data_IF_637629871293
#
_entry.id   IF_637629871293
#
_cell.length_a   1.000
_cell.length_b   1.000
_cell.length_c   1.000
_cell.angle_alpha   90.00
_cell.angle_beta   90.00
_cell.angle_gamma   90.00
#
_symmetry.space_group_name_H-M   'P 1'
#
loop_
_entity.id
_entity.type
_entity.pdbx_description
1 polymer ?
#
# COMPACT_ATOMS: atom_id res chain seq x y z
N UNK A 1 -14.60 1.19 -11.79
CA UNK A 1 -13.56 2.00 -12.17
C UNK A 1 -12.61 2.09 -12.98
N UNK A 2 -12.40 2.78 -13.89
CA UNK A 2 -11.71 2.39 -15.63
C UNK A 2 -10.37 2.97 -14.68
N UNK A 3 -9.75 3.52 -13.94
CA UNK A 3 -8.70 3.85 -13.73
C UNK A 3 -7.85 2.20 -12.80
N UNK A 4 -8.89 1.17 -12.38
CA UNK A 4 -8.28 0.18 -12.02
C UNK A 4 -8.13 -0.72 -12.89
N UNK A 5 -9.34 -1.31 -14.08
CA UNK A 5 -8.90 -1.51 -15.32
C UNK A 5 -7.98 -1.50 -16.09
N UNK A 6 -7.48 -0.11 -16.79
CA UNK A 6 -6.86 -0.14 -17.86
C UNK A 6 -5.49 0.23 -17.23
N UNK A 7 -5.02 0.10 -16.04
CA UNK A 7 -3.22 -0.01 -15.57
C UNK A 7 -2.67 -1.24 -15.91
N UNK A 8 -1.80 -1.11 -16.18
CA UNK A 8 -0.92 -2.33 -16.46
C UNK A 8 0.04 -2.76 -15.18
N UNK A 9 0.34 -4.15 -15.35
CA UNK A 9 0.93 -4.10 -13.71
C UNK A 9 2.78 -4.67 -14.24
N UNK A 10 3.18 -4.65 -12.79
CA UNK A 10 3.58 -4.48 -11.58
C UNK A 10 2.13 -2.87 -11.22
N UNK A 11 1.48 -2.67 -9.95
CA UNK A 11 1.43 -1.92 -9.55
C UNK A 11 1.82 -1.61 -8.53
N UNK A 12 2.85 -0.03 -8.28
CA UNK A 12 3.48 0.05 -7.27
C UNK A 12 2.58 1.54 -6.55
N UNK A 13 2.69 1.55 -4.77
CA UNK A 13 1.96 2.33 -4.21
C UNK A 13 2.85 3.17 -3.46
N UNK A 14 2.69 4.60 -3.55
CA UNK A 14 3.50 5.69 -2.73
C UNK A 14 3.15 6.03 -2.05
N UNK A 15 3.47 5.49 -0.32
CA UNK A 15 2.55 6.75 0.77
C UNK A 15 3.57 7.26 0.81
N UNK A 16 2.44 8.65 1.46
CA UNK A 16 2.82 10.01 1.96
C UNK A 16 3.60 10.85 1.49
N UNK A 17 3.41 10.90 -0.15
CA UNK A 17 4.45 11.42 -1.08
C UNK A 17 5.85 11.01 -0.47
N UNK A 18 6.42 9.60 -0.47
CA UNK A 18 7.82 9.20 -0.18
C UNK A 18 8.72 9.52 -1.80
N UNK A 19 9.92 9.75 -1.56
CA UNK A 19 10.98 9.49 -2.84
C UNK A 19 11.65 7.94 -2.71
N UNK A 20 11.76 7.52 -3.87
CA UNK A 20 12.41 6.88 -4.20
C UNK A 20 14.03 7.35 -4.12
N UNK A 21 14.74 6.68 -3.09
CA UNK A 21 16.36 7.11 -3.51
C UNK A 21 17.20 6.93 -4.35
N UNK A 22 16.80 6.07 -5.63
CA UNK A 22 17.52 5.62 -6.60
C UNK A 22 17.18 6.58 -8.11
N UNK A 23 15.81 6.93 -8.33
CA UNK A 23 15.81 7.95 -9.43
C UNK A 23 15.70 9.32 -9.15
N UNK A 24 16.68 10.32 -8.77
CA UNK A 24 17.18 11.75 -8.51
C UNK A 24 16.63 12.34 -10.10
N UNK A 25 16.40 11.73 -10.82
CA UNK A 25 16.38 12.50 -12.07
C UNK A 25 15.14 12.94 -12.78
N UNK A 26 14.15 12.28 -11.61
CA UNK A 26 12.97 12.38 -11.90
C UNK A 26 12.47 13.66 -10.90
N UNK A 27 11.75 14.85 -11.73
CA UNK A 27 10.79 15.89 -11.02
C UNK A 27 10.03 15.41 -9.73
N UNK A 28 9.56 16.16 -8.80
CA UNK A 28 8.47 15.91 -7.49
C UNK A 28 7.63 15.12 -8.18
N UNK A 29 6.74 15.62 -8.97
CA UNK A 29 5.97 15.09 -10.17
C UNK A 29 5.83 14.18 -10.63
N UNK A 30 6.89 13.69 -11.32
CA UNK A 30 7.38 12.49 -12.04
C UNK A 30 7.46 11.71 -11.19
N UNK A 31 8.09 11.68 -10.04
CA UNK A 31 8.30 10.65 -9.34
C UNK A 31 6.87 10.34 -8.59
N UNK A 32 5.95 10.85 -8.05
CA UNK A 32 4.56 10.45 -7.61
C UNK A 32 3.97 10.10 -8.15
N UNK A 33 3.90 10.50 -9.92
CA UNK A 33 3.46 9.65 -10.73
C UNK A 33 3.63 8.55 -11.48
N UNK A 34 4.90 7.66 -11.07
CA UNK A 34 5.45 6.99 -11.11
C UNK A 34 4.69 5.76 -10.41
N UNK A 35 3.55 6.16 -9.34
CA UNK A 35 3.08 5.40 -8.49
C UNK A 35 1.59 5.35 -9.47
N UNK A 36 0.93 4.08 -9.18
CA UNK A 36 -0.64 4.33 -9.14
C UNK A 36 -1.21 4.05 -8.10
N UNK A 37 -0.88 4.08 -7.17
CA UNK A 37 -1.80 4.52 -5.63
C UNK A 37 -0.84 4.89 -5.07
N UNK A 38 -1.53 6.49 -4.17
CA UNK A 38 -0.79 7.60 -3.89
C UNK A 38 -2.13 8.06 -2.26
N UNK A 39 -1.60 7.73 -1.06
CA UNK A 39 -2.48 8.12 -0.40
C UNK A 39 -1.81 9.46 0.61
N UNK A 40 -3.08 10.05 0.87
CA UNK A 40 -2.35 11.31 1.68
C UNK A 40 -1.74 12.60 0.66
N UNK A 41 -1.50 12.62 -0.23
CA UNK A 41 -1.28 14.01 -0.66
C UNK A 41 -2.39 15.09 -0.23
N UNK A 42 -2.17 15.68 0.64
CA UNK A 42 -2.69 16.91 1.18
C UNK A 42 -2.65 17.73 0.48
N UNK A 43 -2.76 18.19 -1.00
CA UNK A 43 -2.63 19.19 -1.92
C UNK A 43 -3.50 20.66 -1.59
N UNK A 44 -2.32 20.84 -0.56
CA UNK A 44 -2.63 22.43 0.44
C UNK A 44 -4.03 22.18 1.28
N UNK A 45 -4.82 21.57 1.14
CA UNK A 45 -5.80 21.54 1.80
C UNK A 45 -6.23 20.74 3.47
N UNK A 46 -6.89 21.10 4.43
CA UNK A 46 -7.08 20.65 5.72
C UNK A 46 -8.45 20.84 6.07
N UNK A 47 -8.99 19.80 6.92
CA UNK A 47 -10.14 19.90 7.52
C UNK A 47 -10.11 20.77 8.66
N UNK A 48 -11.39 21.30 8.53
CA UNK A 48 -11.88 22.41 9.92
C UNK A 48 -13.25 21.71 9.74
N UNK A 49 -13.75 22.25 10.65
CA UNK A 49 -15.14 22.39 11.24
C UNK A 49 -15.51 24.16 11.01
N UNK A 50 -16.98 24.14 10.63
CA UNK A 50 -17.41 25.04 10.21
C UNK A 50 -19.12 25.03 10.67
N UNK A 51 -19.74 26.03 10.61
CA UNK A 51 -21.19 26.47 10.99
C UNK A 51 -22.34 25.09 10.60
N UNK A 52 -21.64 24.91 8.87
CA UNK A 52 -21.99 24.03 8.45
C UNK A 52 -21.86 22.15 8.32
N UNK A 53 -20.97 21.76 9.55
CA UNK A 53 -20.14 20.77 9.82
C UNK A 53 -18.41 20.35 9.15
N UNK A 54 -18.11 19.45 9.24
CA UNK A 54 -16.48 19.47 8.34
C UNK A 54 -15.97 19.80 7.19
N UNK A 55 -15.45 20.37 6.86
CA UNK A 55 -15.26 20.84 5.79
C UNK A 55 -13.43 20.84 4.86
N UNK A 56 -13.19 20.88 3.98
CA UNK A 56 -11.76 20.97 3.08
C UNK A 56 -11.98 22.58 3.03
N UNK A 57 -10.24 22.97 3.80
CA UNK A 57 -10.44 24.22 3.27
C UNK A 57 -8.47 25.06 2.81
N UNK A 58 -8.99 25.54 2.42
CA UNK A 58 -7.29 25.93 1.43
C UNK A 58 -7.73 26.36 -0.09
N UNK A 59 -6.83 26.60 -0.70
CA UNK A 59 -6.50 27.16 -1.89
C UNK A 59 -6.96 25.91 -2.68
N UNK A 60 -8.03 25.97 -2.82
CA UNK A 60 -8.62 25.04 -4.29
C UNK A 60 -8.38 25.03 -5.65
N UNK A 61 -7.89 26.00 -6.19
CA UNK A 61 -7.20 25.79 -7.54
C UNK A 61 -6.20 25.48 -7.59
N UNK A 62 -5.09 25.68 -6.95
CA UNK A 62 -3.67 25.12 -6.39
C UNK A 62 -3.77 23.87 -6.33
N UNK A 63 -4.85 23.09 -5.29
CA UNK A 63 -5.03 21.54 -4.89
C UNK A 63 -6.02 20.81 -6.14
N UNK A 64 -6.55 21.67 -7.02
CA UNK A 64 -6.92 20.76 -8.52
C UNK A 64 -5.45 20.78 -9.69
N UNK A 65 -5.14 22.04 -9.97
CA UNK A 65 -3.81 22.11 -10.34
C UNK A 65 -2.48 20.99 -10.01
N UNK A 66 -2.48 20.90 -8.64
CA UNK A 66 -1.90 19.79 -8.63
C UNK A 66 -1.94 18.17 -8.71
N UNK A 67 -3.78 18.01 -8.63
CA UNK A 67 -4.64 16.82 -8.80
C UNK A 67 -3.90 16.18 -10.06
N UNK A 68 -4.32 17.57 -11.06
CA UNK A 68 -4.55 17.74 -12.51
C UNK A 68 -2.81 16.99 -13.06
N UNK A 69 -2.19 17.96 -12.77
CA UNK A 69 -0.61 17.47 -12.98
C UNK A 69 -0.02 16.01 -13.04
N UNK A 70 -0.43 14.99 -12.33
CA UNK A 70 -0.71 14.50 -11.13
C UNK A 70 -1.19 13.41 -12.39
N UNK A 71 -1.98 13.52 -12.84
CA UNK A 71 -2.97 12.65 -13.21
C UNK A 71 -3.03 12.35 -15.04
N UNK A 72 -2.21 13.74 -15.70
CA UNK A 72 -1.76 14.04 -16.74
C UNK A 72 -0.42 12.81 -17.09
N UNK A 73 0.23 12.92 -15.55
CA UNK A 73 1.58 12.05 -15.91
C UNK A 73 1.08 10.46 -16.17
N UNK A 74 0.33 10.14 -15.17
CA UNK A 74 -0.51 8.84 -15.02
C UNK A 74 -1.86 9.01 -14.41
N UNK A 75 -2.80 8.54 -15.80
CA UNK A 75 -4.37 9.18 -15.65
C UNK A 75 -4.98 8.03 -15.24
N UNK A 76 -4.00 6.70 -14.49
CA UNK A 76 -4.65 5.87 -13.85
C UNK A 76 -4.41 5.67 -12.41
N UNK A 77 -3.17 7.10 -12.11
CA UNK A 77 -3.59 6.60 -10.46
C UNK A 77 -4.82 6.97 -9.76
N UNK A 78 -4.47 6.39 -8.42
CA UNK A 78 -5.79 6.28 -7.45
C UNK A 78 -4.96 7.23 -6.17
N UNK A 79 -5.63 8.43 -5.90
CA UNK A 79 -5.87 9.18 -4.76
C UNK A 79 -6.56 9.03 -3.56
N UNK A 80 -5.86 8.88 -2.50
CA UNK A 80 -6.85 8.35 -1.15
C UNK A 80 -6.61 9.58 -0.14
N UNK A 81 -7.48 9.83 0.47
CA UNK A 81 -7.45 10.89 1.55
C UNK A 81 -7.10 9.82 2.88
N UNK A 82 -6.32 9.91 3.54
CA UNK A 82 -6.38 9.46 5.31
C UNK A 82 -7.09 10.50 5.80
N UNK A 83 -7.72 9.52 6.85
CA UNK A 83 -8.86 10.18 7.85
C UNK A 83 -8.56 9.19 8.98
N UNK A 84 -8.03 9.49 10.45
CA UNK A 84 -7.35 9.12 11.23
C UNK A 84 -8.34 9.16 12.07
N UNK A 85 -8.89 7.89 12.69
CA UNK A 85 -10.08 7.43 13.61
C UNK A 85 -9.14 7.40 14.97
N UNK A 86 -8.00 6.67 14.65
CA UNK A 86 -7.48 6.50 16.31
C UNK A 86 -6.94 7.59 17.04
N UNK A 87 -6.19 8.25 16.81
CA UNK A 87 -5.91 9.56 17.51
C UNK A 87 -5.64 11.03 16.58
N UNK A 88 -5.16 12.19 17.18
CA UNK A 88 -4.68 13.42 16.73
C UNK A 88 -3.29 13.54 16.71
N UNK A 89 -2.55 13.85 16.01
CA UNK A 89 -1.10 14.58 16.56
C UNK A 89 -1.60 15.60 17.16
N UNK A 90 -1.20 15.98 18.22
CA UNK A 90 -0.97 17.16 19.42
C UNK A 90 -0.38 18.19 18.43
N UNK A 91 0.52 18.03 18.21
CA UNK A 91 0.95 19.35 17.08
C UNK A 91 0.94 19.43 16.27
N UNK A 92 -0.59 19.08 15.19
CA UNK A 92 -0.82 18.83 14.02
C UNK A 92 -1.53 20.26 14.00
N UNK A 93 -1.68 21.35 13.76
CA UNK A 93 -2.07 22.55 13.89
C UNK A 93 -3.52 22.15 13.08
N UNK A 94 -3.44 21.40 12.27
CA UNK A 94 -4.42 20.95 10.90
C UNK A 94 -5.56 20.28 11.88
N UNK A 95 -4.88 19.19 12.55
CA UNK A 95 -6.48 18.28 13.27
C UNK A 95 -6.13 18.88 15.02
N UNK A 96 -5.81 19.85 15.08
CA UNK A 96 -6.52 20.24 16.74
C UNK A 96 -7.06 21.09 16.31
N UNK A 97 -7.76 21.74 15.50
CA UNK A 97 -9.00 22.70 14.81
C UNK A 97 -10.16 21.82 15.16
N UNK A 98 -9.91 20.75 14.67
CA UNK A 98 -10.79 19.61 14.16
C UNK A 98 -11.42 18.76 15.43
N UNK A 99 -10.13 18.86 16.36
CA UNK A 99 -10.63 17.87 17.61
C UNK A 99 -10.50 18.86 19.19
N UNK A 100 -10.73 19.84 18.53
CA UNK A 100 -10.36 21.09 19.60
C UNK A 100 -11.66 21.31 20.42
N UNK A 101 -12.33 21.43 21.63
CA UNK A 101 -13.27 21.96 21.93
C UNK A 101 -13.59 21.00 23.74
N UNK A 102 -13.91 21.67 24.54
CA UNK A 102 -14.33 21.13 25.99
C UNK A 102 -15.01 19.64 26.39
N UNK A 103 -16.00 19.53 24.97
CA UNK A 103 -17.20 18.70 24.81
C UNK A 103 -16.58 17.84 23.83
N UNK A 104 -15.57 17.90 23.31
CA UNK A 104 -14.96 16.69 22.68
C UNK A 104 -13.95 15.43 23.55
N UNK A 105 -14.86 14.31 22.89
CA UNK A 105 -14.48 13.28 23.65
C UNK A 105 -12.91 12.72 23.58
N UNK A 106 -12.31 13.61 24.69
CA UNK A 106 -10.82 12.99 24.49
C UNK A 106 -10.89 11.66 25.27
N UNK A 107 -10.19 10.30 24.87
CA UNK A 107 -9.71 9.15 26.02
C UNK A 107 -9.03 10.11 27.32
N UNK A 108 -9.20 9.82 28.39
CA UNK A 108 -8.66 10.38 29.88
C UNK A 108 -8.06 9.67 30.81
N UNK A 109 -7.22 9.49 30.90
CA UNK A 109 -6.67 8.37 32.01
C UNK A 109 -7.03 8.80 33.19
N UNK A 110 -6.94 8.08 34.43
CA UNK A 110 -7.72 8.17 36.10
C UNK A 110 -7.28 9.31 36.69
N UNK A 111 -6.09 10.36 35.95
CA UNK A 111 -5.77 12.25 36.86
C UNK A 111 -6.77 12.72 36.01
N UNK A 112 -7.31 12.17 34.52
CA UNK A 112 -7.92 12.96 34.15
C UNK A 112 -7.09 13.72 32.67
N UNK A 113 -6.21 13.51 32.46
CA UNK A 113 -5.04 13.88 31.47
C UNK A 113 -5.27 13.16 30.11
N UNK A 114 -5.26 13.94 28.73
CA UNK A 114 -5.38 13.11 27.45
C UNK A 114 -4.28 12.02 27.04
N UNK A 115 -4.92 11.00 27.03
CA UNK A 115 -4.17 9.30 27.11
C UNK A 115 -3.53 9.65 25.40
N UNK A 116 -2.49 9.55 25.66
CA UNK A 116 -1.55 8.96 24.15
C UNK A 116 -1.95 7.55 23.47
N UNK A 117 -1.70 7.31 22.44
CA UNK A 117 -1.74 5.81 22.13
C UNK A 117 -0.97 4.94 22.30
N UNK A 118 -1.03 3.92 23.00
CA UNK A 118 -0.07 2.46 23.12
C UNK A 118 1.03 2.32 21.92
N UNK A 119 1.80 2.07 22.03
CA UNK A 119 3.02 2.07 22.79
C UNK A 119 3.36 3.50 22.79
N UNK A 120 3.23 4.52 24.01
CA UNK A 120 3.04 5.60 24.03
C UNK A 120 4.52 5.89 23.22
N UNK A 121 5.75 5.31 23.64
CA UNK A 121 7.31 5.67 23.23
C UNK A 121 7.15 5.20 21.68
N UNK A 122 6.41 4.99 21.23
CA UNK A 122 6.41 5.26 19.71
C UNK A 122 4.95 6.11 18.73
N UNK A 123 4.19 5.90 19.71
CA UNK A 123 2.83 6.50 19.24
C UNK A 123 2.47 8.42 19.93
N UNK A 124 2.77 8.93 19.15
CA UNK A 124 2.84 10.33 20.16
C UNK A 124 1.18 10.72 20.06
N UNK A 125 0.64 10.39 19.26
CA UNK A 125 -0.86 11.03 18.84
C UNK A 125 -1.94 10.77 20.29
N UNK A 126 -2.59 11.88 20.50
CA UNK A 126 -3.65 11.68 21.58
C UNK A 126 -4.83 10.65 20.87
N UNK A 127 -5.16 9.97 21.69
CA UNK A 127 -6.49 8.64 21.51
C UNK A 127 -7.30 9.61 21.93
N UNK A 128 -8.09 9.60 20.37
CA UNK A 128 -9.47 10.24 20.37
C UNK A 128 -10.64 8.66 20.46
N UNK A 129 -11.83 9.18 21.41
CA UNK A 129 -12.95 8.17 21.42
C UNK A 129 -13.64 7.55 20.20
N UNK A 130 -13.24 7.38 19.20
CA UNK A 130 -14.18 6.91 18.22
C UNK A 130 -15.36 5.97 17.95
N UNK A 131 -15.71 5.67 19.41
CA UNK A 131 -16.92 5.41 19.79
C UNK A 131 -17.94 6.28 19.81
N UNK A 132 -17.27 7.46 20.25
CA UNK A 132 -18.03 8.28 20.84
C UNK A 132 -18.99 9.09 19.70
N UNK A 133 -20.57 9.18 19.57
CA UNK A 133 -21.63 9.87 18.54
C UNK A 133 -20.76 10.68 18.14
N UNK A 134 -20.40 11.79 18.82
CA UNK A 134 -19.70 12.97 17.61
C UNK A 134 -18.35 12.92 17.03
N UNK A 135 -17.57 11.92 17.52
CA UNK A 135 -16.16 11.50 16.90
C UNK A 135 -16.76 11.18 16.18
N UNK A 136 -18.01 9.90 15.88
CA UNK A 136 -18.15 9.06 14.64
C UNK A 136 -18.55 10.16 13.81
N UNK A 137 -19.51 11.57 13.96
CA UNK A 137 -19.96 12.42 13.00
C UNK A 137 -19.20 13.01 12.36
N UNK A 138 -17.65 13.40 13.19
CA UNK A 138 -16.78 13.71 12.76
C UNK A 138 -16.19 13.35 11.58
N UNK A 139 -15.29 11.80 11.93
CA UNK A 139 -14.98 11.04 10.85
C UNK A 139 -15.72 10.80 9.72
N UNK A 140 -17.29 10.28 9.62
CA UNK A 140 -17.86 10.57 8.62
C UNK A 140 -18.13 11.68 8.09
N UNK A 141 -18.23 12.75 8.50
CA UNK A 141 -18.15 14.36 7.75
C UNK A 141 -16.90 14.72 7.42
N UNK A 142 -15.76 14.13 7.85
CA UNK A 142 -14.56 14.06 6.65
C UNK A 142 -14.24 13.40 5.38
N UNK A 143 -14.65 12.01 5.22
CA UNK A 143 -14.74 11.05 4.11
C UNK A 143 -15.96 11.95 3.58
N UNK A 144 -17.29 12.36 3.87
CA UNK A 144 -17.88 12.71 2.88
C UNK A 144 -17.11 14.27 2.35
N UNK A 145 -16.70 14.75 2.95
CA UNK A 145 -15.80 15.74 2.24
C UNK A 145 -15.03 16.08 1.43
N UNK A 146 -14.37 14.30 1.72
CA UNK A 146 -13.24 14.06 0.68
C UNK A 146 -14.25 13.73 -0.47
N UNK A 147 -15.07 12.77 -0.15
CA UNK A 147 -16.18 12.63 -1.64
C UNK A 147 -16.31 13.61 -1.94
N UNK A 148 -17.51 14.30 -1.61
CA UNK A 148 -17.86 15.71 -2.11
C UNK A 148 -16.66 16.75 -3.14
N UNK A 149 -15.37 16.59 -2.77
CA UNK A 149 -14.10 17.59 -3.00
C UNK A 149 -13.78 16.97 -4.96
N UNK A 150 -13.65 15.93 -4.87
CA UNK A 150 -13.43 15.46 -6.46
C UNK A 150 -11.98 15.41 -6.40
N UNK A 151 -11.30 15.41 -5.25
CA UNK A 151 -9.45 15.44 -5.70
C UNK A 151 -9.04 14.18 -5.41
N UNK A 152 -9.82 13.61 -4.47
CA UNK A 152 -9.30 12.10 -4.31
C UNK A 152 -10.67 10.46 -4.86
N UNK A 153 -10.15 9.57 -5.24
CA UNK A 153 -11.02 8.36 -5.41
C UNK A 153 -11.56 7.63 -4.24
N UNK A 154 -11.17 8.19 -2.61
CA UNK A 154 -11.69 7.49 -1.96
C UNK A 154 -10.56 7.89 -0.70
N UNK A 155 -11.02 6.88 0.26
CA UNK A 155 -10.29 7.45 1.66
C UNK A 155 -9.39 6.16 2.29
N UNK A 156 -8.34 6.38 3.03
CA UNK A 156 -7.61 5.38 3.82
C UNK A 156 -8.00 5.38 5.56
N UNK A 157 -8.49 4.10 5.85
CA UNK A 157 -7.77 4.43 7.88
C UNK A 157 -6.90 3.65 7.78
N UNK A 158 -5.80 4.47 7.98
CA UNK A 158 -4.28 3.57 8.31
C UNK A 158 -4.39 2.68 9.25
N UNK A 159 -5.23 2.94 10.44
CA UNK A 159 -5.49 1.98 11.63
C UNK A 159 -6.71 1.31 11.69
N UNK A 160 -6.94 -0.08 11.48
CA UNK A 160 -7.47 -0.99 11.42
C UNK A 160 -7.03 -2.18 12.07
N UNK A 161 -7.35 -2.80 13.55
CA UNK A 161 -7.43 -3.72 14.01
C UNK A 161 -8.84 -4.06 15.20
N UNK A 162 -8.62 -5.52 14.53
CA UNK A 162 -10.20 -6.39 14.75
C UNK A 162 -9.65 -7.37 15.99
N UNK A 163 -8.26 -7.35 16.45
CA UNK A 163 -7.63 -8.43 16.71
C UNK A 163 -7.30 -8.34 18.09
N UNK A 164 -7.46 -6.94 18.28
CA UNK A 164 -6.83 -6.31 19.54
C UNK A 164 -7.86 -4.80 20.10
N UNK A 165 -8.28 -4.76 20.98
CA UNK A 165 -9.30 -3.54 21.60
C UNK A 165 -8.31 -1.94 21.48
N UNK A 166 -8.42 -1.00 20.88
CA UNK A 166 -7.31 0.04 20.64
C UNK A 166 -7.68 1.29 22.06
N UNK A 167 -8.55 0.92 22.66
CA UNK A 167 -9.20 1.88 23.70
C UNK A 167 -9.33 0.67 24.55
N UNK A 168 -8.67 -0.19 25.02
CA UNK A 168 -8.07 -0.87 26.23
C UNK A 168 -8.16 -0.30 27.53
N UNK A 169 -9.34 -0.49 28.24
CA UNK A 169 -9.82 -0.29 30.01
C UNK A 169 -10.76 1.18 29.30
N UNK A 170 -11.57 1.44 28.03
CA UNK A 170 -11.53 2.62 28.29
C UNK A 170 -13.19 2.21 27.19
N UNK A 171 -13.19 1.02 26.44
CA UNK A 171 -14.08 0.51 25.78
C UNK A 171 -14.23 -0.98 25.50
N UNK A 172 -15.44 -1.49 25.28
CA UNK A 172 -15.65 -2.78 24.64
C UNK A 172 -14.78 -3.04 23.73
N UNK A 173 -14.57 -4.11 22.93
CA UNK A 173 -14.02 -4.59 21.86
C UNK A 173 -15.29 -4.54 20.96
N UNK A 174 -16.65 -5.23 21.30
CA UNK A 174 -17.80 -5.45 20.55
C UNK A 174 -18.11 -3.80 20.56
N UNK A 175 -17.98 -2.83 21.61
CA UNK A 175 -18.05 -1.19 21.04
C UNK A 175 -17.09 -0.85 20.07
N UNK A 176 -16.17 -1.35 20.01
CA UNK A 176 -15.34 -0.50 18.87
C UNK A 176 -15.50 -1.35 17.16
N UNK A 177 -15.91 -2.55 17.95
CA UNK A 177 -16.37 -3.00 16.27
C UNK A 177 -17.97 -2.31 15.70
N UNK A 178 -18.90 -2.36 16.40
CA UNK A 178 -19.99 -1.53 15.97
C UNK A 178 -20.10 -0.09 15.71
N UNK A 179 -18.83 0.76 16.20
CA UNK A 179 -18.53 1.84 15.77
C UNK A 179 -18.04 1.85 14.69
N UNK A 180 -16.93 1.08 14.24
CA UNK A 180 -16.45 0.78 13.05
C UNK A 180 -17.38 0.52 11.70
N UNK A 181 -18.20 -0.47 12.08
CA UNK A 181 -19.20 -0.63 11.13
C UNK A 181 -20.45 0.44 11.35
N UNK A 182 -20.84 1.01 12.11
CA UNK A 182 -21.81 2.42 11.91
C UNK A 182 -21.09 3.54 11.44
N UNK A 183 -19.93 3.69 11.54
CA UNK A 183 -18.88 4.72 10.74
C UNK A 183 -19.03 4.18 8.79
N UNK A 184 -18.64 2.86 8.57
CA UNK A 184 -18.70 2.80 7.15
C UNK A 184 -19.95 2.75 6.77
N UNK A 185 -21.29 2.12 7.38
CA UNK A 185 -22.64 2.18 6.71
C UNK A 185 -22.89 3.85 6.53
N UNK A 186 -22.91 4.60 7.55
CA UNK A 186 -22.75 6.00 7.63
C UNK A 186 -22.57 6.75 6.26
N UNK A 187 -21.20 6.44 5.96
CA UNK A 187 -20.18 7.12 5.09
C UNK A 187 -20.83 6.41 3.43
N UNK A 188 -21.38 4.88 3.56
CA UNK A 188 -21.73 4.26 2.52
C UNK A 188 -23.10 4.21 1.80
N UNK A 189 -24.11 4.78 3.10
CA UNK A 189 -25.38 5.77 2.93
C UNK A 189 -25.56 6.81 1.85
N UNK A 190 -24.22 7.47 1.86
CA UNK A 190 -24.42 9.46 1.18
C UNK A 190 -23.19 9.10 -0.21
N UNK A 191 -22.03 8.51 -0.15
CA UNK A 191 -21.08 9.01 -0.88
C UNK A 191 -21.22 7.45 -2.11
N UNK A 192 -20.87 8.15 -3.32
CA UNK A 192 -21.40 7.18 -4.48
C UNK A 192 -20.86 5.83 -4.49
N UNK A 193 -20.97 4.89 -5.29
CA UNK A 193 -20.96 3.48 -5.35
C UNK A 193 -19.34 3.17 -4.99
N UNK A 194 -18.61 4.17 -6.25
CA UNK A 194 -17.30 3.86 -7.05
C UNK A 194 -15.92 4.76 -5.80
N UNK A 195 -16.66 5.47 -4.60
CA UNK A 195 -15.98 6.11 -3.70
C UNK A 195 -15.01 4.90 -3.01
N UNK A 196 -13.94 5.02 -2.92
CA UNK A 196 -13.01 4.20 -2.42
C UNK A 196 -12.94 3.98 -0.93
N UNK A 197 -12.92 2.99 -0.13
CA UNK A 197 -12.73 3.04 0.99
C UNK A 197 -12.21 1.82 2.16
N UNK A 198 -10.59 2.41 1.89
CA UNK A 198 -9.32 1.50 2.19
C UNK A 198 -9.54 1.46 4.00
N UNK A 199 -9.07 -0.09 4.15
CA UNK A 199 -8.24 0.12 5.84
C UNK A 199 -7.15 -0.55 5.91
N UNK A 200 -6.40 0.18 6.77
CA UNK A 200 -5.11 -0.61 7.50
C UNK A 200 -4.75 -1.66 8.18
N UNK A 201 -4.83 -2.79 8.20
CA UNK A 201 -5.42 -3.45 9.19
C UNK A 201 -4.62 -5.12 8.67
N UNK A 202 -4.75 -5.98 9.65
CA UNK A 202 -3.84 -7.60 9.50
C UNK A 202 -4.77 -8.50 9.21
N UNK A 203 -4.60 -9.38 7.90
CA UNK A 203 -5.42 -10.30 7.59
C UNK A 203 -6.88 -10.00 7.63
N UNK A 204 -7.49 -11.42 7.39
CA UNK A 204 -9.13 -11.55 6.85
C UNK A 204 -9.72 -10.49 8.03
N UNK A 205 -10.76 -9.82 7.50
CA UNK A 205 -11.53 -8.86 8.30
C UNK A 205 -13.34 -9.26 8.72
N UNK A 206 -13.38 -9.57 9.56
CA UNK A 206 -14.35 -10.07 10.72
C UNK A 206 -16.14 -9.06 10.09
N UNK A 207 -15.48 -7.84 10.33
CA UNK A 207 -16.73 -6.74 10.44
C UNK A 207 -16.10 -5.97 9.08
N UNK A 208 -17.54 -4.87 8.43
CA UNK A 208 -17.40 -3.90 7.38
C UNK A 208 -17.03 -4.66 6.32
N UNK A 209 -16.86 -6.05 5.93
CA UNK A 209 -16.14 -6.34 4.59
C UNK A 209 -17.18 -5.86 3.21
N UNK A 210 -18.37 -5.91 3.57
CA UNK A 210 -19.45 -5.20 2.44
C UNK A 210 -19.32 -3.78 2.13
N UNK A 211 -19.07 -3.12 2.93
CA UNK A 211 -18.43 -1.70 2.88
C UNK A 211 -17.10 -0.96 2.21
N UNK A 212 -16.46 -2.31 2.26
CA UNK A 212 -14.43 -1.90 2.16
C UNK A 212 -13.92 -2.14 1.01
N UNK A 213 -13.46 -1.67 0.18
CA UNK A 213 -12.79 -2.25 -1.22
C UNK A 213 -11.95 -2.80 -1.01
N UNK A 214 -10.74 -2.76 0.13
CA UNK A 214 -9.39 -2.77 0.08
C UNK A 214 -8.49 -2.59 1.40
N UNK A 215 -7.71 -3.60 1.81
CA UNK A 215 -7.10 -3.73 2.95
C UNK A 215 -5.51 -3.62 2.82
N UNK A 216 -4.51 -2.65 3.34
CA UNK A 216 -2.93 -2.80 3.60
C UNK A 216 -3.00 -4.33 4.09
N UNK A 217 -2.38 -4.64 3.74
CA UNK A 217 -1.43 -6.14 4.24
C UNK A 217 -0.47 -6.27 4.59
N UNK A 218 0.11 -5.87 5.79
CA UNK A 218 1.69 -5.67 6.17
C UNK A 218 2.39 -7.13 6.60
N UNK A 219 3.65 -7.14 5.85
CA UNK A 219 4.60 -8.05 6.52
C UNK A 219 5.72 -8.42 7.10
N UNK A 220 6.28 -8.45 8.10
CA UNK A 220 6.81 -9.05 8.81
C UNK A 220 8.10 -8.92 7.86
N UNK A 221 9.60 -7.91 8.71
CA UNK A 221 10.96 -8.50 8.02
C UNK A 221 11.12 -9.47 7.36
N UNK A 222 11.42 -9.53 6.31
CA UNK A 222 11.98 -10.95 5.77
C UNK A 222 13.53 -11.37 6.11
N UNK A 223 13.18 -12.82 6.63
CA UNK A 223 14.31 -13.60 7.38
C UNK A 223 14.79 -14.70 6.70
N UNK A 224 14.16 -15.60 5.76
CA UNK A 224 14.25 -17.06 5.29
C UNK A 224 13.99 -17.92 6.61
N UNK A 225 13.10 -17.98 7.53
CA UNK A 225 12.86 -19.10 8.59
C UNK A 225 11.81 -19.67 8.06
N UNK A 226 11.53 -20.82 8.88
CA UNK A 226 10.06 -21.43 8.93
C UNK A 226 9.02 -20.61 8.88
N UNK A 227 8.59 -19.61 10.26
CA UNK A 227 7.84 -18.74 10.97
C UNK A 227 7.74 -17.62 9.75
N UNK A 228 8.90 -17.58 8.54
CA UNK A 228 8.76 -16.57 7.30
C UNK A 228 7.73 -17.35 6.72
N UNK A 229 7.83 -18.55 6.53
CA UNK A 229 7.11 -19.41 5.63
C UNK A 229 5.69 -18.98 5.89
N UNK A 230 5.16 -19.41 7.14
CA UNK A 230 3.97 -19.46 7.98
C UNK A 230 3.12 -18.23 7.68
N UNK A 231 4.49 -17.24 7.64
CA UNK A 231 3.99 -15.68 7.67
C UNK A 231 3.51 -15.42 5.88
N UNK A 232 4.13 -16.09 4.85
CA UNK A 232 3.69 -15.52 3.49
C UNK A 232 2.63 -16.15 3.24
N UNK A 233 2.41 -17.49 3.97
CA UNK A 233 1.18 -18.63 3.80
C UNK A 233 -0.18 -17.80 4.50
N UNK A 234 0.07 -16.97 5.49
CA UNK A 234 -1.06 -16.03 6.22
C UNK A 234 -1.08 -14.85 4.77
N UNK A 235 -0.33 -14.39 4.41
CA UNK A 235 -0.46 -12.73 3.51
C UNK A 235 -1.31 -13.75 2.12
N UNK A 236 -0.95 -15.10 1.54
CA UNK A 236 -1.52 -15.83 -0.01
C UNK A 236 -3.40 -15.79 0.59
N UNK A 237 -3.74 -16.48 1.83
CA UNK A 237 -4.53 -16.69 2.18
C UNK A 237 -5.40 -15.80 2.45
N UNK A 238 -4.85 -14.55 3.13
CA UNK A 238 -5.54 -12.87 3.24
C UNK A 238 -6.05 -12.52 2.12
N UNK A 239 -4.91 -12.22 1.05
CA UNK A 239 -5.09 -11.41 -0.42
C UNK A 239 -6.12 -12.19 -1.09
N UNK A 240 -6.23 -13.82 -1.14
CA UNK A 240 -7.33 -14.69 -1.44
C UNK A 240 -8.61 -14.18 -1.20
N UNK A 241 -8.66 -14.18 0.21
CA UNK A 241 -9.61 -13.87 0.77
C UNK A 241 -10.24 -12.14 0.74
N UNK A 242 -9.63 -11.54 1.10
CA UNK A 242 -9.86 -10.33 0.45
C UNK A 242 -10.39 -9.90 -1.04
N UNK A 243 -9.45 -10.53 -2.06
CA UNK A 243 -9.88 -10.53 -3.65
C UNK A 243 -11.48 -11.46 -3.71
N UNK A 244 -12.13 -11.82 -2.66
CA UNK A 244 -13.44 -12.80 -2.87
C UNK A 244 -14.33 -11.96 -1.95
N UNK A 245 -14.19 -11.60 -0.85
CA UNK A 245 -14.93 -10.82 -0.06
C UNK A 245 -15.12 -9.56 0.12
N UNK A 246 -14.14 -8.58 -0.57
CA UNK A 246 -14.32 -7.21 -0.25
C UNK A 246 -15.25 -6.41 -1.66
N UNK A 247 -15.52 -5.24 -1.31
CA UNK A 247 -16.55 -4.34 -2.55
C UNK A 247 -15.56 -4.00 -3.32
N UNK A 248 -16.52 -4.43 -4.78
CA UNK A 248 -15.68 -4.10 -6.13
C UNK A 248 -15.81 -2.32 -6.15
N UNK A 249 -15.15 -1.89 -7.00
CA UNK A 249 -13.68 -2.46 -6.81
C UNK A 249 -12.64 -2.67 -5.59
N UNK A 250 -12.34 -4.13 -6.28
CA UNK A 250 -10.80 -4.56 -5.23
C UNK A 250 -9.68 -3.48 -5.10
N UNK A 251 -9.48 -3.37 -4.43
CA UNK A 251 -7.83 -2.21 -4.24
C UNK A 251 -7.03 -3.01 -3.03
N UNK A 252 -6.71 -3.75 -3.15
CA UNK A 252 -5.81 -4.46 -1.76
C UNK A 252 -4.59 -4.26 -2.48
N UNK A 253 -3.91 -4.16 -0.99
CA UNK A 253 -2.52 -3.19 -0.71
C UNK A 253 -1.22 -4.62 0.07
N UNK A 254 -0.37 -4.82 -0.47
CA UNK A 254 0.83 -5.51 0.24
C UNK A 254 1.56 -4.68 0.27
N UNK A 255 1.87 -4.16 1.98
CA UNK A 255 2.88 -3.56 2.46
C UNK A 255 4.03 -4.09 2.67
N UNK A 256 5.10 -4.52 1.84
CA UNK A 256 6.25 -5.26 2.16
C UNK A 256 7.21 -4.42 2.94
N UNK A 257 7.96 -5.73 3.94
CA UNK A 257 9.25 -4.94 4.64
C UNK A 257 10.59 -5.67 4.00
N UNK A 258 11.33 -5.42 3.57
CA UNK A 258 12.48 -6.07 3.27
C UNK A 258 13.44 -6.18 4.88
N UNK A 259 14.76 -6.79 4.30
CA UNK A 259 15.52 -6.97 5.17
C UNK A 259 16.63 -6.08 5.81
N UNK A 260 15.94 -5.77 7.15
CA UNK A 260 16.23 -4.35 7.95
C UNK A 260 18.01 -4.67 7.91
N UNK A 261 18.97 -5.55 7.86
CA UNK A 261 20.52 -5.67 7.50
C UNK A 261 21.31 -6.01 6.75
N UNK A 262 20.63 -5.48 5.42
CA UNK A 262 21.04 -5.92 3.77
C UNK A 262 20.86 -4.59 3.35
N UNK A 263 21.64 -4.52 2.51
CA UNK A 263 21.14 -2.96 1.15
C UNK A 263 20.39 -3.21 0.12
N UNK A 264 19.65 -2.64 -0.27
CA UNK A 264 18.89 -2.56 -0.76
C UNK A 264 18.48 -3.81 -1.70
N UNK A 265 20.44 -3.49 -2.60
CA UNK A 265 20.36 -4.28 -4.04
C UNK A 265 21.07 -5.03 -3.22
N UNK A 266 21.19 -5.89 -2.35
CA UNK A 266 21.69 -6.64 -2.10
C UNK A 266 21.32 -8.10 -2.71
N UNK A 267 22.01 -9.24 -2.90
CA UNK A 267 21.48 -10.41 -3.76
C UNK A 267 20.26 -11.04 -2.56
N UNK A 268 20.33 -10.98 -1.42
CA UNK A 268 19.58 -11.47 -0.32
C UNK A 268 18.30 -10.33 -0.38
N UNK A 269 18.47 -9.26 -0.43
CA UNK A 269 17.34 -8.23 -0.55
C UNK A 269 16.78 -8.16 -1.79
N UNK A 270 17.66 -8.51 -2.60
CA UNK A 270 16.46 -8.83 -3.88
C UNK A 270 15.86 -9.20 -3.97
N UNK A 271 16.19 -10.54 -3.57
CA UNK A 271 15.57 -12.04 -3.68
C UNK A 271 14.09 -11.54 -2.72
N UNK A 272 14.18 -10.83 -1.82
CA UNK A 272 13.17 -10.82 -0.61
C UNK A 272 11.51 -9.85 -1.46
N UNK A 273 12.60 -8.99 -2.33
CA UNK A 273 11.53 -7.65 -3.10
C UNK A 273 10.68 -8.77 -3.97
N UNK A 274 11.66 -9.74 -4.94
CA UNK A 274 10.97 -10.66 -6.25
C UNK A 274 10.71 -11.58 -5.24
N UNK A 275 10.65 -12.53 -4.21
CA UNK A 275 9.60 -12.94 -3.88
C UNK A 275 8.09 -12.61 -3.10
N UNK A 276 7.92 -11.66 -2.63
CA UNK A 276 6.57 -10.65 -1.89
C UNK A 276 6.31 -9.96 -3.15
N UNK A 277 7.06 -9.74 -4.14
CA UNK A 277 6.43 -8.52 -5.61
C UNK A 277 5.41 -9.63 -6.12
N UNK A 278 6.25 -11.50 -6.52
CA UNK A 278 5.72 -12.27 -7.08
C UNK A 278 4.15 -13.19 -6.34
N UNK A 279 4.56 -13.03 -4.93
CA UNK A 279 3.94 -13.53 -4.31
C UNK A 279 2.68 -12.62 -4.26
N UNK A 280 2.80 -11.41 -4.33
CA UNK A 280 1.24 -10.37 -4.70
C UNK A 280 0.88 -10.39 -6.04
N UNK A 281 1.42 -10.49 -7.14
CA UNK A 281 0.79 -10.65 -7.92
C UNK A 281 0.28 -11.88 -8.33
N UNK A 282 0.59 -12.69 -8.22
CA UNK A 282 -0.09 -14.39 -7.91
C UNK A 282 -1.76 -14.29 -7.38
N UNK A 283 -0.86 -13.77 -6.11
CA UNK A 283 -1.89 -13.59 -5.61
C UNK A 283 -3.44 -12.28 -5.16
N UNK A 284 -2.77 -11.18 -6.16
CA UNK A 284 -4.14 -9.85 -6.11
C UNK A 284 -4.07 -9.12 -7.02
N UNK A 285 -4.54 -8.49 -7.94
CA UNK A 285 -4.76 -7.71 -8.42
C UNK A 285 -3.92 -6.41 -8.28
N UNK A 286 -3.97 -6.09 -6.95
CA UNK A 286 -3.69 -4.94 -6.41
C UNK A 286 -2.34 -4.21 -6.03
N UNK A 287 -2.22 -3.70 -5.66
CA UNK A 287 -0.63 -2.40 -5.61
C UNK A 287 -0.27 -3.27 -4.39
N UNK A 288 1.42 -2.87 -4.51
CA UNK A 288 2.19 -3.23 -3.53
C UNK A 288 3.31 -2.41 -3.62
N UNK A 289 4.03 -2.12 -2.45
CA UNK A 289 5.21 -1.51 -1.89
C UNK A 289 6.39 -2.72 -1.23
N UNK A 290 7.58 -2.26 -0.95
CA UNK A 290 8.60 -3.21 -0.89
C UNK A 290 9.43 -1.73 0.02
N UNK A 291 9.76 -1.71 1.32
CA UNK A 291 10.70 -0.54 2.16
C UNK A 291 11.59 -1.59 1.66
N UNK A 292 12.62 -0.67 1.92
CA UNK A 292 14.08 -0.69 1.61
C UNK A 292 14.47 -2.07 2.69
N UNK A 293 14.03 -2.07 3.44
CA UNK A 293 14.75 -3.33 4.47
C UNK A 293 15.58 -2.89 5.33
N UNK A 294 15.61 -1.48 5.52
CA UNK A 294 16.65 -0.64 6.69
C UNK A 294 16.28 -0.37 7.71
N UNK A 295 16.20 -1.35 9.13
CA UNK A 295 15.91 -0.94 9.88
C UNK A 295 16.82 0.17 10.96
N UNK A 296 17.33 0.74 11.26
CA UNK A 296 17.70 2.04 11.80
C UNK A 296 17.29 2.13 13.63
N UNK A 297 17.94 1.51 14.63
CA UNK A 297 18.15 2.62 15.72
C UNK A 297 19.04 3.73 16.28
N UNK A 298 20.05 4.41 14.77
CA UNK A 298 20.53 5.26 15.00
C UNK A 298 20.03 5.85 13.85
N UNK A 299 19.59 7.61 13.86
CA UNK A 299 18.82 8.49 12.75
C UNK A 299 20.79 8.68 12.32
N UNK A 300 20.34 8.99 10.87
CA UNK A 300 21.35 9.79 10.13
C UNK A 300 20.73 11.12 10.26
N UNK A 301 21.52 12.14 10.07
CA UNK A 301 20.85 13.91 11.05
C UNK A 301 20.52 14.66 9.95
N UNK A 302 19.38 13.83 9.08
CA UNK A 302 18.79 14.64 7.98
C UNK A 302 17.27 14.69 8.25
N UNK A 303 17.02 14.14 9.34
CA UNK A 303 15.59 14.57 9.83
C UNK A 303 15.25 15.41 9.96
N UNK A 304 15.99 16.55 10.99
CA UNK A 304 15.83 17.96 11.58
C UNK A 304 15.82 18.72 10.20
N UNK A 305 16.96 18.42 9.38
CA UNK A 305 16.94 18.99 7.84
C UNK A 305 15.42 19.54 6.91
N UNK A 306 14.89 17.91 7.25
CA UNK A 306 13.64 17.40 6.27
C UNK A 306 12.57 17.76 7.01
N UNK A 307 12.53 18.16 8.59
CA UNK A 307 11.39 18.81 9.40
C UNK A 307 11.24 20.60 8.93
N UNK A 308 12.54 21.05 9.08
CA UNK A 308 12.76 22.64 9.35
C UNK A 308 12.84 23.65 8.23
N UNK A 309 13.19 22.94 7.11
CA UNK A 309 13.06 23.57 5.91
C UNK A 309 11.85 23.91 4.87
N UNK A 310 11.71 25.72 5.33
CA UNK A 310 10.64 26.60 4.29
C UNK A 310 11.03 26.33 2.90
N UNK A 311 11.91 25.56 1.98
CA UNK A 311 11.65 25.63 0.84
C UNK A 311 12.26 24.57 0.28
N UNK A 312 11.24 23.34 -0.18
CA UNK A 312 10.75 22.02 -0.59
C UNK A 312 11.47 22.48 -1.96
N UNK A 313 11.86 23.45 -2.33
CA UNK A 313 11.84 23.12 -4.15
C UNK A 313 13.27 23.59 -4.50
N UNK A 314 14.20 23.89 -3.40
CA UNK A 314 15.46 24.85 -3.68
C UNK A 314 16.87 24.29 -3.89
N UNK A 315 17.20 23.14 -3.28
CA UNK A 315 18.24 22.39 -3.18
C UNK A 315 18.66 21.10 -3.84
N UNK A 316 18.58 21.47 -5.52
CA UNK A 316 18.49 20.07 -6.29
C UNK A 316 19.97 19.16 -6.43
N UNK A 317 21.36 20.23 -6.05
CA UNK A 317 22.41 19.10 -6.15
C UNK A 317 22.90 18.64 -5.23
N UNK A 318 22.48 19.13 -4.22
CA UNK A 318 22.28 18.51 -2.85
C UNK A 318 21.82 17.05 -2.44
N UNK A 319 21.19 16.36 -3.20
CA UNK A 319 20.13 15.20 -3.15
C UNK A 319 20.71 14.46 -4.35
N UNK A 320 21.64 14.75 -5.21
CA UNK A 320 22.21 14.01 -6.25
C UNK A 320 23.68 13.97 -5.47
N UNK A 321 23.97 14.58 -4.67
CA UNK A 321 25.45 14.22 -4.06
C UNK A 321 25.05 12.78 -2.87
N UNK A 322 23.95 12.90 -2.20
CA UNK A 322 23.24 11.94 -1.16
C UNK A 322 22.93 10.90 -1.55
N UNK A 323 22.60 10.39 -3.49
CA UNK A 323 22.22 9.38 -3.62
C UNK A 323 23.48 8.57 -3.55
N UNK A 324 24.82 8.80 -4.11
CA UNK A 324 25.85 7.78 -4.33
C UNK A 324 26.41 7.06 -2.53
N UNK A 325 25.83 7.71 -2.08
CA UNK A 325 25.89 6.63 -0.26
C UNK A 325 25.23 6.00 -0.08
N UNK A 326 23.82 5.68 -0.76
CA UNK A 326 23.07 4.39 -0.70
C UNK A 326 23.68 3.12 -1.34
N UNK A 327 24.40 3.67 -1.89
CA UNK A 327 25.20 2.57 -2.47
C UNK A 327 26.25 2.06 -2.45
N UNK A 328 26.88 2.61 -1.05
CA UNK A 328 28.36 2.16 -0.87
C UNK A 328 27.97 2.17 0.76
N UNK A 329 26.98 2.89 1.78
CA UNK A 329 26.48 2.45 3.16
C UNK A 329 25.01 2.84 3.25
N UNK A 330 25.35 1.83 4.58
CA UNK A 330 23.85 1.91 5.46
C UNK A 330 23.09 3.39 6.22
N UNK A 331 22.86 3.75 5.68
CA UNK A 331 22.40 5.17 6.79
C UNK A 331 20.34 5.16 6.12
N UNK A 332 20.01 6.64 7.59
CA UNK A 332 18.34 7.00 7.29
C UNK A 332 17.66 6.89 5.81
N UNK A 333 16.31 6.89 6.17
CA UNK A 333 15.13 7.40 5.88
C UNK A 333 13.83 7.00 6.06
N UNK A 334 13.21 8.29 7.02
CA UNK A 334 11.90 7.30 7.46
C UNK A 334 11.73 7.06 6.27
N UNK A 335 10.34 5.96 6.28
CA UNK A 335 9.37 5.49 4.74
C UNK A 335 10.05 5.87 3.64
N UNK A 336 11.17 5.70 3.35
CA UNK A 336 11.56 5.44 1.72
C UNK A 336 11.41 3.75 1.11
N UNK A 337 11.29 3.69 -0.33
CA UNK A 337 11.15 2.77 -1.05
C UNK A 337 12.87 2.73 -1.84
N UNK A 338 13.08 1.66 -2.49
CA UNK A 338 14.17 1.73 -3.71
C UNK A 338 13.08 1.11 -4.89
N UNK A 339 13.15 2.13 -6.06
CA UNK A 339 12.80 1.29 -7.38
C UNK A 339 13.58 0.30 -7.87
N UNK A 340 13.03 -0.81 -7.95
CA UNK A 340 13.54 -1.80 -8.60
C UNK A 340 13.20 -1.77 -9.93
N UNK A 341 14.07 -1.79 -10.66
CA UNK A 341 13.89 -2.42 -12.19
C UNK A 341 13.06 -3.37 -12.63
N UNK A 342 12.72 -4.57 -11.55
CA UNK A 342 12.08 -5.45 -11.96
C UNK A 342 10.59 -5.02 -12.14
N UNK A 343 9.80 -3.63 -11.35
CA UNK A 343 9.13 -3.21 -11.30
C UNK A 343 8.38 -2.78 -12.62
N UNK A 344 9.51 -2.01 -13.71
CA UNK A 344 9.31 -1.49 -15.35
C UNK A 344 8.77 -2.73 -16.01
N UNK A 345 8.56 -4.01 -15.71
CA UNK A 345 8.62 -4.71 -16.07
C UNK A 345 6.88 -4.47 -16.90
N UNK A 346 6.64 -4.53 -18.41
CA UNK A 346 5.12 -4.37 -18.28
C UNK A 346 4.27 -5.64 -19.06
N UNK A 347 3.67 -5.83 -17.81
CA UNK A 347 3.02 -7.40 -17.92
C UNK A 347 1.54 -7.48 -18.50
N UNK A 348 0.85 -6.30 -18.99
CA UNK A 348 -0.09 -5.71 -19.22
C UNK A 348 -1.81 -6.29 -18.03
N UNK A 349 -2.03 -7.21 -18.52
CA UNK A 349 -3.90 -7.48 -17.64
C UNK A 349 -3.46 -8.44 -17.42
N UNK A 350 -4.67 -9.33 -16.67
CA UNK A 350 -4.55 -10.49 -15.86
C UNK A 350 -4.89 -11.45 -16.90
N UNK A 351 -4.57 -12.82 -17.25
CA UNK A 351 -5.39 -13.22 -17.88
C UNK A 351 -6.13 -15.09 -17.28
N UNK A 352 -5.11 -15.55 -16.07
CA UNK A 352 -5.45 -16.57 -15.35
C UNK A 352 -6.01 -15.43 -14.25
N UNK A 353 -6.84 -16.61 -13.16
CA UNK A 353 -7.37 -16.42 -12.00
C UNK A 353 -5.99 -16.58 -11.05
N UNK A 354 -6.24 -16.03 -9.64
CA UNK A 354 -5.43 -15.70 -8.47
C UNK A 354 -5.05 -16.95 -7.61
N UNK A 355 -3.79 -17.35 -7.18
CA UNK A 355 -3.20 -18.32 -6.75
C UNK A 355 -3.37 -19.71 -7.15
N UNK A 356 -3.18 -19.66 -8.26
CA UNK A 356 -3.05 -20.64 -9.26
C UNK A 356 -1.60 -21.91 -8.66
N UNK A 357 -1.99 -23.03 -8.49
CA UNK A 357 -0.66 -23.81 -8.45
C UNK A 357 -0.28 -24.11 -9.99
N UNK A 358 1.01 -24.03 -9.71
CA UNK A 358 1.96 -24.50 -10.99
C UNK A 358 1.99 -26.03 -10.95
N UNK A 359 1.38 -27.07 -11.92
CA UNK A 359 1.24 -28.16 -12.11
C UNK A 359 0.65 -28.65 -10.69
N UNK A 360 -0.28 -28.50 -9.83
CA UNK A 360 -0.11 -29.07 -8.35
C UNK A 360 0.48 -29.13 -7.41
N UNK A 361 2.01 -28.34 -7.58
CA UNK A 361 2.94 -28.32 -6.53
C UNK A 361 3.06 -27.24 -5.60
N UNK A 362 2.72 -27.62 -4.66
CA UNK A 362 2.47 -27.04 -2.94
C UNK A 362 3.50 -26.05 -3.17
N UNK A 363 3.40 -24.90 -3.03
CA UNK A 363 4.06 -24.15 -2.73
C UNK A 363 4.43 -23.32 -4.05
N UNK A 364 4.00 -23.99 -5.11
CA UNK A 364 4.90 -23.42 -6.64
C UNK A 364 3.44 -22.58 -7.21
N UNK A 365 3.35 -21.48 -7.46
CA UNK A 365 2.63 -20.25 -8.02
C UNK A 365 3.15 -19.83 -9.37
N UNK A 366 1.61 -19.99 -10.44
CA UNK A 366 1.54 -19.55 -11.51
C UNK A 366 0.53 -18.27 -12.02
N UNK A 367 0.92 -17.24 -12.35
CA UNK A 367 -0.41 -16.49 -12.94
C UNK A 367 0.25 -16.02 -14.48
N UNK A 368 -0.95 -16.43 -15.88
CA UNK A 368 -0.53 -15.68 -16.84
C UNK A 368 -1.42 -14.68 -16.91
N UNK A 369 -0.67 -13.41 -17.71
CA UNK A 369 -0.97 -11.88 -18.11
C UNK A 369 -0.70 -12.04 -19.34
N UNK A 370 -1.48 -10.50 -20.14
CA UNK A 370 -0.90 -10.10 -21.65
C UNK A 370 0.01 -10.61 -21.59
N UNK A 371 1.21 -10.17 -21.92
CA UNK A 371 2.77 -10.38 -22.20
C UNK A 371 3.43 -10.86 -21.53
N UNK A 372 3.11 -11.81 -20.70
CA UNK A 372 3.72 -12.80 -19.69
C UNK A 372 3.50 -13.67 -18.38
N UNK A 373 4.32 -14.62 -18.02
CA UNK A 373 4.07 -14.90 -16.53
C UNK A 373 4.66 -14.46 -15.39
N UNK A 374 3.70 -14.55 -14.25
CA UNK A 374 4.85 -14.73 -13.41
C UNK A 374 4.69 -16.14 -12.53
N UNK A 375 5.70 -15.79 -11.69
CA UNK A 375 5.87 -17.34 -11.18
C UNK A 375 6.53 -17.11 -9.58
N UNK A 376 6.07 -17.61 -8.66
CA UNK A 376 6.39 -17.15 -7.40
C UNK A 376 6.44 -18.72 -6.37
N UNK A 377 7.56 -18.56 -5.76
CA UNK A 377 7.75 -20.13 -5.26
C UNK A 377 8.69 -19.97 -3.69
N UNK A 378 7.66 -20.49 -2.77
CA UNK A 378 7.39 -21.15 -1.59
C UNK A 378 8.03 -22.48 -1.49
N UNK A 379 8.16 -23.38 -2.36
CA UNK A 379 8.01 -24.78 -2.33
C UNK A 379 8.93 -25.58 -1.08
N UNK A 380 9.70 -24.87 -1.06
CA UNK A 380 11.13 -25.34 0.35
C UNK A 380 12.15 -25.75 -0.57
N UNK A 381 12.49 -25.88 -2.04
CA UNK A 381 13.34 -25.77 -2.93
C UNK A 381 13.15 -24.90 -4.35
N UNK A 382 14.48 -25.20 -4.78
CA UNK A 382 14.58 -24.76 -6.14
C UNK A 382 13.52 -25.03 -7.36
N UNK A 383 12.83 -24.70 -7.91
CA UNK A 383 11.83 -25.75 -8.94
C UNK A 383 12.40 -25.47 -10.59
N UNK A 384 11.82 -26.33 -11.29
CA UNK A 384 12.08 -26.36 -12.48
C UNK A 384 10.75 -25.75 -13.37
N UNK A 385 10.80 -24.77 -13.91
CA UNK A 385 9.51 -24.77 -14.54
C UNK A 385 9.45 -24.74 -16.32
N UNK A 386 8.38 -24.67 -17.03
CA UNK A 386 8.16 -24.57 -18.63
C UNK A 386 7.32 -24.15 -18.87
N UNK A 387 7.28 -23.16 -19.30
CA UNK A 387 6.43 -22.26 -20.28
C UNK A 387 6.23 -22.57 -21.74
N UNK A 388 4.81 -21.90 -21.84
CA UNK A 388 4.55 -22.42 -23.02
C UNK A 388 4.94 -22.15 -24.57
N UNK A 389 5.72 -20.54 -24.34
CA UNK A 389 6.42 -19.87 -25.20
C UNK A 389 7.76 -19.54 -24.73
N UNK A 390 8.56 -19.22 -25.58
CA UNK A 390 10.06 -18.64 -25.40
C UNK A 390 9.59 -16.97 -24.20
N UNK A 391 10.41 -17.18 -23.01
CA UNK A 391 9.89 -15.72 -22.73
C UNK A 391 11.20 -15.52 -21.94
N UNK A 392 11.57 -14.43 -21.73
CA UNK A 392 12.85 -13.52 -20.94
C UNK A 392 12.33 -13.22 -19.82
N UNK A 393 13.01 -13.93 -18.28
CA UNK A 393 13.10 -13.50 -17.29
C UNK A 393 13.33 -11.75 -16.93
N UNK A 394 12.92 -10.92 -16.22
CA UNK A 394 13.24 -9.59 -15.81
C UNK A 394 14.69 -9.75 -15.05
N UNK A 395 14.54 -10.44 -14.10
CA UNK A 395 15.76 -10.24 -13.21
C UNK A 395 16.62 -11.20 -13.90
N UNK A 396 16.57 -12.38 -14.05
CA UNK A 396 17.81 -13.18 -14.51
C UNK A 396 18.18 -13.01 -16.15
N UNK A 397 17.63 -11.89 -16.97
CA UNK A 397 18.00 -11.95 -18.17
C UNK A 397 18.03 -12.91 -19.35
N UNK A 398 17.56 -14.46 -18.85
CA UNK A 398 17.58 -15.45 -19.64
C UNK A 398 16.43 -15.71 -20.43
N UNK A 399 16.58 -15.83 -21.52
CA UNK A 399 15.43 -16.44 -22.72
C UNK A 399 15.57 -17.59 -22.80
N UNK A 400 14.22 -18.39 -22.56
CA UNK A 400 14.11 -19.86 -22.36
C UNK A 400 13.05 -19.88 -22.25
N UNK A 401 12.23 -21.44 -22.74
CA UNK A 401 10.98 -21.95 -22.53
C UNK A 401 10.96 -22.83 -21.29
N UNK A 402 12.00 -23.00 -20.65
CA UNK A 402 12.60 -23.86 -19.37
C UNK A 402 13.28 -22.81 -18.67
N UNK A 403 12.61 -22.45 -17.22
CA UNK A 403 13.30 -21.80 -16.65
C UNK A 403 13.74 -22.35 -15.03
N UNK A 404 14.73 -21.95 -14.19
CA UNK A 404 15.31 -22.71 -13.17
C UNK A 404 13.95 -21.22 -11.84
N UNK A 405 13.53 -21.77 -10.86
CA UNK A 405 13.08 -20.39 -10.00
C UNK A 405 13.55 -20.84 -8.31
N UNK A 406 14.71 -20.07 -7.65
CA UNK A 406 15.23 -20.40 -6.76
C UNK A 406 13.98 -20.29 -5.40
N UNK A 407 14.07 -21.13 -4.68
CA UNK A 407 13.16 -21.11 -3.45
C UNK A 407 12.86 -19.94 -2.68
N UNK A 408 11.94 -19.31 -1.78
CA UNK A 408 11.78 -17.85 -1.20
C UNK A 408 12.06 -16.88 -2.49
N UNK A 409 11.77 -17.24 -3.54
CA UNK A 409 12.25 -16.17 -4.30
C UNK A 409 10.93 -16.06 -6.16
N UNK A 410 11.22 -15.47 -6.62
CA UNK A 410 9.69 -14.98 -7.73
C UNK A 410 10.69 -14.46 -9.25
N UNK A 411 10.19 -14.68 -10.40
CA UNK A 411 10.11 -14.35 -11.42
C UNK A 411 9.08 -13.64 -12.32
N UNK A 412 9.37 -12.71 -12.80
CA UNK A 412 8.28 -12.10 -14.26
C UNK A 412 9.51 -12.46 -15.49
N UNK A 413 8.16 -13.22 -15.87
CA UNK A 413 8.85 -13.80 -18.07
C UNK A 413 8.27 -13.06 -18.72
N UNK A 414 8.51 -12.49 -19.26
CA UNK A 414 7.80 -11.71 -20.41
C UNK A 414 8.15 -12.38 -22.14
N UNK A 415 6.81 -11.81 -22.67
CA UNK A 415 6.93 -12.81 -23.92
C UNK A 415 8.34 -12.59 -24.93
N UNK A 416 9.18 -13.40 -25.17
CA UNK A 416 9.68 -13.28 -26.57
C UNK A 416 9.19 -12.42 -27.86
N UNK A 417 8.81 -11.11 -28.28
CA UNK A 417 8.41 -10.30 -28.67
C UNK A 417 8.33 -11.12 -30.28
N UNK A 418 7.21 -12.01 -30.46
CA UNK A 418 7.16 -13.07 -31.88
C UNK A 418 6.09 -12.62 -32.85
N UNK A 419 5.90 -11.80 -33.13
CA UNK A 419 4.69 -11.52 -34.49
C UNK A 419 3.21 -10.98 -33.60
N UNK A 420 2.28 -10.48 -34.63
CA UNK A 420 1.19 -9.40 -33.91
C UNK A 420 -0.20 -11.07 -34.09
N UNK A 421 -0.34 -11.83 -34.31
CA UNK A 421 -0.30 -13.43 -34.52
C UNK A 421 -1.19 -14.32 -33.69
N UNK A 422 -0.46 -13.98 -32.45
CA UNK A 422 -0.61 -14.88 -31.00
C UNK A 422 -1.55 -14.89 -30.43
N UNK A 423 -2.84 -13.65 -31.08
CA UNK A 423 -3.76 -13.65 -29.70
C UNK A 423 -4.71 -14.80 -30.18
N UNK A 424 -4.36 -15.49 -28.75
CA UNK A 424 -5.71 -16.60 -28.33
C UNK A 424 -5.41 -17.71 -28.36
N UNK A 425 -4.04 -18.51 -28.65
CA UNK A 425 -4.28 -19.81 -28.76
C UNK A 425 -2.94 -20.75 -27.95
N UNK A 426 -2.65 -19.93 -26.73
CA UNK A 426 -1.48 -20.86 -25.52
C UNK A 426 -2.26 -20.90 -24.83
N UNK A 427 -3.04 -22.15 -24.66
CA UNK A 427 -3.75 -22.65 -23.67
C UNK A 427 -2.87 -23.60 -22.80
N UNK A 428 -2.51 -22.94 -21.63
CA UNK A 428 -1.80 -23.43 -20.67
C UNK A 428 -2.50 -24.72 -19.80
N UNK A 429 -4.09 -24.62 -20.10
CA UNK A 429 -5.28 -25.67 -19.75
C UNK A 429 -4.88 -27.14 -19.19
N UNK A 430 -3.19 -27.35 -20.36
CA UNK A 430 -2.93 -28.56 -20.18
C UNK A 430 -2.42 -28.81 -18.84
N UNK A 431 -2.10 -27.50 -18.51
CA UNK A 431 -1.03 -27.71 -17.04
C UNK A 431 -1.95 -27.08 -15.84
N UNK A 432 -2.77 -26.40 -15.92
CA UNK A 432 -4.20 -26.40 -15.26
C UNK A 432 -5.12 -27.51 -15.01
N UNK A 433 -5.28 -27.94 -13.75
CA UNK A 433 -6.85 -28.02 -13.31
C UNK A 433 -7.27 -27.11 -12.63
N UNK A 434 -8.71 -27.42 -13.04
CA UNK A 434 -9.51 -26.58 -11.97
C UNK A 434 -9.67 -27.73 -10.76
N UNK A 435 -9.99 -27.36 -9.74
CA UNK A 435 -10.14 -28.00 -8.64
C UNK A 435 -12.11 -27.24 -8.26
#
# INVERSE_FOLDING_TARGET
>A
MEKVQTRSLPSITGPWAEWFVNKHHLSYAEMRASHDLLWSPEFGLRFQRTDEGVSLVGDWIAARRQQEALLDLNPNMILLCEVNMRGADPESPFLKALYSGDDFPWVKDDSGEIMRGAPAAQYKNLLIDFTHPITQDIIVAQAIAVAKSGLWDGILFSYWSEKRVVLKGYRSYEAEQNARESILQRIRDVVEDDFLIIVGGSGKLRFGAPYINGIILYSDPQDFSNDQRTGLMELESSLLWAEKNLREPRINYLQAKGIGSELPLSPTNQQAMRCLTTLSLTHSDGYFLYTMGVDWREPHPHDDLYRNFPHKGADWDYWRQHTNSHDTFLHAHGDTHYWYDFWDADLGHPITDKGRLYLNRDGLFIRKFTNGWVIYNRSGKSQKIQLPASATGVASGITSTSHSVPDLDGEIYLKSVSSPTDANNDSIDKYMKKD
#
